data_IF_441732436462
#
_entry.id   IF_441732436462
#
_cell.length_a   1.000
_cell.length_b   1.000
_cell.length_c   1.000
_cell.angle_alpha   90.00
_cell.angle_beta   90.00
_cell.angle_gamma   90.00
#
_symmetry.space_group_name_H-M   'P 1'
#
loop_
_entity.id
_entity.type
_entity.pdbx_description
1 polymer ?
#
# COMPACT_ATOMS: atom_id res chain seq x y z
N UNK A 1 0.58 -4.40 -2.36
CA UNK A 1 -0.66 -4.70 -1.35
C UNK A 1 -1.02 -6.22 -1.55
N UNK A 2 -0.99 -6.21 -0.20
CA UNK A 2 -1.21 -7.98 -0.19
C UNK A 2 -2.91 -8.10 -0.49
N UNK A 3 -3.74 -8.65 -1.29
CA UNK A 3 -5.02 -9.48 -1.03
C UNK A 3 -4.74 -10.74 -1.63
N UNK A 4 -6.30 -11.04 -0.57
CA UNK A 4 -6.62 -12.83 -1.22
C UNK A 4 -7.34 -12.88 -2.75
N UNK A 5 -7.48 -14.22 -2.86
CA UNK A 5 -8.29 -14.65 -4.09
C UNK A 5 -9.64 -13.61 -4.16
N UNK A 6 -10.35 -13.27 -3.60
CA UNK A 6 -11.52 -12.67 -3.90
C UNK A 6 -10.73 -10.58 -3.81
N UNK A 7 -9.68 -10.15 -3.63
CA UNK A 7 -9.13 -8.98 -3.61
C UNK A 7 -9.28 -8.55 -1.97
N UNK A 8 -9.35 -9.00 -1.00
CA UNK A 8 -9.92 -8.56 0.27
C UNK A 8 -8.52 -8.35 0.66
N UNK A 9 -8.10 -7.11 1.61
CA UNK A 9 -6.50 -6.94 2.23
C UNK A 9 -6.80 -6.70 3.52
N UNK A 10 -8.09 -6.75 4.51
CA UNK A 10 -8.67 -6.66 5.36
C UNK A 10 -9.50 -6.98 5.86
N UNK A 11 -9.51 -8.03 7.02
CA UNK A 11 -10.29 -7.82 8.18
C UNK A 11 -10.85 -7.21 9.65
N UNK A 12 -11.87 -6.49 10.13
CA UNK A 12 -11.61 -5.97 11.73
C UNK A 12 -10.38 -5.12 11.72
N UNK A 13 -9.62 -4.33 10.85
CA UNK A 13 -8.57 -3.59 10.24
C UNK A 13 -7.50 -3.71 10.61
N UNK A 14 -7.65 -5.11 10.50
CA UNK A 14 -5.99 -5.77 10.03
C UNK A 14 -5.86 -6.82 8.79
N UNK A 15 -4.75 -7.26 8.55
CA UNK A 15 -4.56 -8.46 7.48
C UNK A 15 -4.97 -9.79 8.30
N UNK A 16 -6.01 -10.64 8.37
CA UNK A 16 -6.90 -12.01 8.50
C UNK A 16 -5.85 -13.03 8.61
N UNK A 17 -5.04 -13.39 7.32
CA UNK A 17 -4.20 -14.03 7.21
C UNK A 17 -2.96 -14.78 7.93
N UNK A 18 -1.95 -15.17 8.05
CA UNK A 18 -1.29 -15.68 8.83
C UNK A 18 -0.24 -15.05 8.34
N UNK A 19 1.15 -14.15 9.38
CA UNK A 19 1.90 -13.66 9.44
C UNK A 19 2.89 -14.03 7.55
N UNK A 20 2.71 -13.15 6.96
CA UNK A 20 3.80 -13.77 5.28
C UNK A 20 4.71 -13.28 5.40
N UNK A 21 6.05 -13.95 5.77
CA UNK A 21 7.04 -13.58 5.80
C UNK A 21 7.71 -13.35 3.96
N UNK A 22 7.59 -13.88 3.21
CA UNK A 22 7.54 -13.30 2.02
C UNK A 22 7.05 -12.12 1.29
N UNK A 23 5.71 -11.73 1.80
CA UNK A 23 4.80 -10.60 1.47
C UNK A 23 5.95 -9.67 2.22
N UNK A 24 6.31 -9.71 3.23
CA UNK A 24 6.66 -8.30 4.25
C UNK A 24 8.12 -8.81 3.81
N UNK A 25 8.99 -9.21 3.02
CA UNK A 25 10.33 -9.19 2.48
C UNK A 25 9.99 -8.15 1.14
N UNK A 26 8.95 -8.90 0.87
CA UNK A 26 8.57 -8.24 -0.74
C UNK A 26 8.29 -6.63 -0.82
N UNK A 27 7.47 -6.76 0.28
CA UNK A 27 7.17 -5.14 0.66
C UNK A 27 8.54 -4.14 1.03
N UNK A 28 9.43 -4.68 2.09
CA UNK A 28 10.34 -3.97 2.58
C UNK A 28 11.73 -3.72 0.72
N UNK A 29 11.38 -4.90 0.76
CA UNK A 29 12.88 -4.78 -0.92
C UNK A 29 11.92 -3.53 -1.58
N UNK A 30 11.03 -3.11 -1.51
CA UNK A 30 10.30 -2.01 -2.74
C UNK A 30 10.42 -0.98 -2.16
N UNK A 31 10.41 -0.58 -1.15
CA UNK A 31 9.45 0.38 -0.76
C UNK A 31 10.51 1.24 0.36
N UNK A 32 11.76 0.00 0.50
CA UNK A 32 13.79 0.76 1.66
C UNK A 32 13.43 1.92 0.94
N UNK A 33 14.05 2.88 1.75
CA UNK A 33 14.74 4.33 1.26
C UNK A 33 13.93 4.81 0.23
N UNK A 34 12.77 4.59 0.13
CA UNK A 34 11.75 5.72 -0.17
C UNK A 34 10.73 5.65 0.21
N UNK A 35 9.50 6.47 -0.26
CA UNK A 35 8.18 7.22 0.33
C UNK A 35 7.01 5.92 0.31
N UNK A 36 6.67 6.30 1.96
CA UNK A 36 5.50 5.38 1.79
C UNK A 36 4.22 6.43 1.92
N UNK A 37 3.25 6.71 1.39
CA UNK A 37 2.16 6.69 1.84
C UNK A 37 0.98 5.95 2.38
N UNK A 38 0.60 6.18 3.11
CA UNK A 38 -0.45 5.68 3.92
C UNK A 38 -1.78 6.45 4.67
N UNK A 39 -3.47 5.95 4.57
CA UNK A 39 -3.53 6.71 5.96
C UNK A 39 -3.98 6.18 6.97
N UNK A 40 -4.57 6.96 7.88
CA UNK A 40 -4.48 6.63 9.27
C UNK A 40 -5.04 5.20 9.74
N UNK A 41 -5.69 4.43 9.21
CA UNK A 41 -6.36 2.85 9.65
C UNK A 41 -5.01 1.99 9.15
N UNK A 42 -3.82 2.07 8.44
CA UNK A 42 -2.87 1.98 7.84
C UNK A 42 -1.70 1.69 9.12
N UNK A 43 -1.40 3.31 9.40
CA UNK A 43 -0.66 3.55 10.54
C UNK A 43 -1.25 2.79 11.96
N UNK A 44 -2.04 2.90 12.23
CA UNK A 44 -2.43 2.53 13.78
C UNK A 44 -2.66 1.12 13.81
N UNK A 45 -2.83 0.16 12.08
CA UNK A 45 -2.93 -1.76 12.51
C UNK A 45 -1.82 -2.07 12.78
N UNK A 46 -1.51 -3.19 13.94
CA UNK A 46 -0.76 -3.84 14.75
C UNK A 46 0.08 -4.33 14.52
N UNK A 47 -0.02 -4.77 12.95
CA UNK A 47 0.91 -5.66 12.23
C UNK A 47 1.72 -4.54 11.52
N UNK A 48 1.44 -3.54 11.18
CA UNK A 48 2.15 -2.67 10.73
C UNK A 48 3.04 -2.19 12.09
N UNK A 49 4.54 -2.43 12.19
CA UNK A 49 5.03 -1.83 12.76
C UNK A 49 5.26 -0.40 12.29
N UNK A 50 4.84 1.16 12.47
CA UNK A 50 4.95 2.07 12.38
C UNK A 50 5.68 3.08 13.03
N UNK A 51 6.56 4.04 13.07
CA UNK A 51 6.69 4.39 11.43
C UNK A 51 7.78 3.25 11.19
N UNK A 52 7.78 2.82 9.97
CA UNK A 52 8.20 2.15 8.92
C UNK A 52 10.24 2.82 8.90
N UNK A 53 10.68 2.33 9.15
CA UNK A 53 11.99 2.14 9.31
C UNK A 53 13.00 2.28 7.96
N UNK A 54 13.71 3.59 7.65
CA UNK A 54 14.23 3.66 6.90
C UNK A 54 13.26 3.96 5.31
N UNK A 55 12.29 4.46 5.81
CA UNK A 55 11.45 4.79 4.23
C UNK A 55 11.03 6.61 5.27
N UNK A 56 10.48 7.02 4.31
CA UNK A 56 9.83 8.87 4.48
C UNK A 56 8.23 8.17 4.85
N UNK A 57 7.87 8.32 5.93
CA UNK A 57 6.48 8.19 6.35
C UNK A 57 5.38 9.27 5.93
N UNK A 58 4.69 9.41 5.34
CA UNK A 58 3.65 10.12 5.09
C UNK A 58 2.72 9.73 4.96
N UNK A 59 1.80 10.65 6.51
CA UNK A 59 0.45 9.99 6.82
C UNK A 59 -0.60 11.04 5.97
N UNK A 60 -1.84 10.48 5.20
CA UNK A 60 -2.99 11.05 4.75
C UNK A 60 -3.96 10.97 6.10
N UNK A 61 -4.26 12.57 6.31
CA UNK A 61 -5.28 12.55 7.40
C UNK A 61 -5.78 13.90 7.61
N UNK A 62 -6.72 14.02 7.76
CA UNK A 62 -7.85 15.53 8.47
C UNK A 62 -7.75 15.75 9.46
N UNK A 63 -7.56 14.65 10.47
CA UNK A 63 -6.86 14.85 11.49
C UNK A 63 -5.83 15.33 12.37
N UNK A 64 -5.98 16.17 13.66
CA UNK A 64 -4.92 16.69 14.88
C UNK A 64 -3.59 15.72 14.27
N UNK A 65 -2.63 16.36 14.19
CA UNK A 65 -1.00 15.76 13.93
C UNK A 65 -0.56 15.60 15.08
N UNK A 66 -1.26 15.79 16.09
CA UNK A 66 -0.49 15.75 17.84
C UNK A 66 -0.28 14.17 18.02
N UNK A 67 -1.33 13.21 17.66
CA UNK A 67 -1.14 12.02 18.11
C UNK A 67 -0.66 10.82 17.20
N UNK A 68 0.40 11.73 15.75
CA UNK A 68 0.78 10.74 15.30
C UNK A 68 2.52 10.82 14.99
N UNK A 69 3.30 9.93 16.14
CA UNK A 69 4.71 10.34 16.96
C UNK A 69 5.34 9.43 15.43
N UNK A 70 6.05 10.40 14.63
CA UNK A 70 7.03 9.75 13.69
C UNK A 70 6.62 9.80 12.10
N UNK A 71 5.69 10.59 12.24
CA UNK A 71 5.16 10.79 11.05
C UNK A 71 6.27 11.97 10.04
N UNK A 72 6.88 11.57 9.47
CA UNK A 72 7.76 12.74 8.49
C UNK A 72 6.86 13.64 7.35
N UNK A 73 6.01 13.21 7.53
CA UNK A 73 4.90 14.36 6.51
C UNK A 73 3.77 14.15 6.54
N UNK A 74 2.57 15.17 6.97
CA UNK A 74 1.38 14.93 7.05
C UNK A 74 0.82 15.58 5.50
N UNK A 75 -0.22 15.17 4.80
CA UNK A 75 -1.03 15.38 3.64
C UNK A 75 -2.61 15.62 3.73
N UNK A 76 -3.17 16.58 3.74
CA UNK A 76 -4.35 16.16 3.41
C UNK A 76 -5.36 16.99 2.37
N UNK A 77 -6.74 17.05 2.08
CA UNK A 77 -7.07 17.51 0.84
C UNK A 77 -7.05 16.94 -0.36
N UNK A 78 -6.62 17.89 -1.60
CA UNK A 78 -6.35 17.43 -2.69
C UNK A 78 -4.75 16.36 -2.85
N UNK A 79 -5.11 15.47 -2.52
CA UNK A 79 -4.16 14.20 -2.66
C UNK A 79 -2.95 13.78 -4.07
N UNK A 80 -3.91 14.50 -5.17
CA UNK A 80 -2.82 14.31 -6.21
C UNK A 80 -2.06 15.47 -6.31
N UNK A 81 -2.38 16.68 -5.97
CA UNK A 81 -1.41 18.05 -5.47
C UNK A 81 -0.40 17.46 -4.45
N UNK A 82 -0.66 17.07 -3.62
CA UNK A 82 0.41 16.61 -2.71
C UNK A 82 1.31 15.74 -2.84
N UNK A 83 0.52 14.65 -3.73
CA UNK A 83 1.67 13.52 -4.64
C UNK A 83 3.21 14.12 -5.28
N UNK A 84 2.35 14.94 -5.68
CA UNK A 84 2.92 16.13 -7.27
C UNK A 84 4.50 16.50 -6.03
N UNK A 85 3.91 17.62 -5.00
CA UNK A 85 5.01 18.27 -3.98
C UNK A 85 5.61 17.32 -3.77
N UNK A 86 5.13 16.37 -3.29
CA UNK A 86 6.45 15.49 -2.83
C UNK A 86 7.28 14.90 -3.75
N UNK A 87 6.61 14.47 -5.08
CA UNK A 87 7.77 13.87 -5.62
C UNK A 87 8.57 15.00 -6.31
N UNK A 88 8.52 16.20 -6.27
CA UNK A 88 9.28 17.88 -6.50
C UNK A 88 10.16 17.53 -5.41
N UNK A 89 9.80 18.00 -4.30
CA UNK A 89 10.47 17.59 -2.92
C UNK A 89 11.54 16.74 -2.64
N UNK A 90 11.72 15.26 -3.50
CA UNK A 90 11.98 13.90 -2.97
C UNK A 90 12.51 13.87 -4.40
N UNK A 91 12.90 13.80 -5.18
CA UNK A 91 12.95 14.02 -6.78
C UNK A 91 13.87 12.62 -6.35
N UNK A 92 15.11 12.04 -6.09
CA UNK A 92 15.27 10.69 -6.04
C UNK A 92 14.98 9.39 -5.43
N UNK A 93 13.61 9.74 -4.95
CA UNK A 93 12.51 8.43 -4.35
C UNK A 93 11.81 8.01 -4.67
N UNK A 94 11.04 7.01 -4.96
CA UNK A 94 10.26 6.78 -5.42
C UNK A 94 8.95 6.83 -4.64
N UNK A 95 7.30 6.72 -4.82
CA UNK A 95 6.28 7.12 -4.06
C UNK A 95 5.65 5.63 -4.43
N UNK A 96 5.28 5.06 -3.25
CA UNK A 96 4.71 3.88 -2.46
C UNK A 96 3.10 4.21 -1.92
N UNK A 97 2.36 3.94 -2.41
CA UNK A 97 1.01 4.12 -1.73
C UNK A 97 0.65 3.02 -0.96
N UNK A 98 1.19 2.58 0.22
CA UNK A 98 0.38 1.33 1.21
C UNK A 98 -0.34 0.90 1.40
N UNK A 99 -1.70 2.17 1.19
CA UNK A 99 -3.01 1.87 1.85
C UNK A 99 -3.44 2.90 2.53
N UNK A 100 -4.93 2.63 2.77
CA UNK A 100 -5.46 1.65 2.56
C UNK A 100 -6.46 1.83 1.24
N UNK A 101 -7.45 1.04 1.53
CA UNK A 101 -8.22 1.38 -0.10
C UNK A 101 -8.90 2.48 -0.60
N UNK A 102 -9.24 3.52 0.31
CA UNK A 102 -9.83 4.90 0.22
C UNK A 102 -9.00 5.72 -0.13
N UNK A 103 -7.33 5.84 0.16
CA UNK A 103 -6.29 6.40 -0.55
C UNK A 103 -5.77 5.91 -1.69
N UNK A 104 -5.78 4.73 -2.20
CA UNK A 104 -5.35 3.84 -3.42
C UNK A 104 -6.32 4.96 -4.22
N UNK A 105 -7.87 4.16 -4.36
CA UNK A 105 -8.76 4.66 -4.89
C UNK A 105 -8.63 6.47 -5.09
N UNK A 106 -8.27 7.19 -4.31
CA UNK A 106 -8.25 8.39 -4.91
C UNK A 106 -6.86 8.90 -5.68
N UNK A 107 -5.65 7.96 -5.27
CA UNK A 107 -4.43 7.82 -6.26
C UNK A 107 -4.18 7.79 -7.56
N UNK A 108 -5.38 6.33 -7.47
CA UNK A 108 -5.34 5.24 -8.23
C UNK A 108 -4.86 5.84 -9.86
N UNK A 109 -5.26 6.88 -10.48
CA UNK A 109 -5.02 7.36 -11.82
C UNK A 109 -3.57 8.09 -12.19
N UNK A 110 -2.79 8.23 -10.77
CA UNK A 110 -1.46 8.26 -10.95
C UNK A 110 -0.49 7.42 -10.33
N UNK A 111 -1.31 5.90 -10.46
CA UNK A 111 -0.59 4.83 -10.16
C UNK A 111 0.03 4.23 -11.39
N UNK A 112 1.96 4.50 -11.10
CA UNK A 112 1.88 4.02 -12.91
C UNK A 112 2.53 1.95 -12.58
N UNK A 113 2.72 1.64 -11.61
CA UNK A 113 2.84 0.16 -11.16
C UNK A 113 2.01 0.01 -10.25
N UNK A 114 1.59 -1.08 -10.08
CA UNK A 114 0.87 -1.93 -8.95
C UNK A 114 1.49 -3.29 -8.89
N UNK A 115 1.94 -2.99 -7.37
CA UNK A 115 2.69 -4.27 -6.65
C UNK A 115 1.97 -4.67 -6.05
N UNK A 116 1.09 -6.29 -6.34
CA UNK A 116 0.51 -7.23 -5.52
C UNK A 116 0.72 -8.50 -5.20
N UNK A 117 0.57 -8.80 -4.02
CA UNK A 117 0.82 -10.29 -3.39
C UNK A 117 -0.50 -10.92 -3.80
N UNK A 118 -0.40 -11.75 -3.94
CA UNK A 118 -2.34 -12.99 -4.02
C UNK A 118 -1.96 -13.69 -3.16
N UNK A 119 -2.42 -13.82 -1.83
CA UNK A 119 -2.59 -14.35 -0.94
C UNK A 119 -3.61 -15.50 -1.33
N UNK A 120 -3.22 -16.61 -1.19
CA UNK A 120 -4.08 -18.10 -2.07
C UNK A 120 -5.35 -17.79 -0.50
N UNK A 121 -6.32 -18.30 -0.74
CA UNK A 121 -7.48 -18.73 0.21
C UNK A 121 -8.32 -17.37 0.04
N UNK A 122 -10.00 -17.56 0.85
CA UNK A 122 -10.69 -16.80 1.13
C UNK A 122 -10.85 -16.45 2.55
N UNK A 123 -10.24 -15.59 2.79
CA UNK A 123 -10.30 -14.55 4.31
C UNK A 123 -11.71 -13.92 5.02
N UNK A 124 -12.61 -13.79 3.93
CA UNK A 124 -13.86 -13.03 4.65
C UNK A 124 -13.77 -11.80 5.16
N UNK A 125 -12.47 -10.75 4.21
CA UNK A 125 -12.02 -9.80 4.26
C UNK A 125 -13.94 -8.73 4.13
N UNK A 126 -13.23 -7.41 4.92
CA UNK A 126 -14.56 -6.51 5.22
C UNK A 126 -14.42 -5.25 4.22
N UNK A 127 -12.98 -5.58 4.23
CA UNK A 127 -12.37 -4.00 2.64
C UNK A 127 -11.45 -5.33 1.93
N UNK A 128 -11.82 -4.59 0.51
CA UNK A 128 -11.25 -5.15 -0.52
C UNK A 128 -10.90 -4.22 -1.57
N UNK A 129 -9.83 -4.08 -2.79
CA UNK A 129 -9.46 -3.55 -3.67
C UNK A 129 -10.28 -3.74 -4.74
N UNK A 130 -10.65 -3.06 -5.50
CA UNK A 130 -11.31 -2.86 -6.64
C UNK A 130 -10.04 -3.76 -8.15
N UNK A 131 -10.38 -5.41 -8.02
CA UNK A 131 -8.91 -5.28 -9.08
C UNK A 131 -9.70 -5.66 -10.42
N UNK A 132 -10.88 -5.43 -10.52
CA UNK A 132 -11.83 -5.15 -12.04
C UNK A 132 -10.82 -3.88 -12.25
N UNK A 133 -11.04 -2.81 -11.66
CA UNK A 133 -10.44 -1.67 -11.78
C UNK A 133 -8.89 -1.84 -12.19
N UNK A 134 -8.14 -2.54 -11.59
CA UNK A 134 -6.77 -2.69 -11.83
C UNK A 134 -6.37 -3.15 -13.48
N UNK A 135 -7.36 -4.59 -13.42
CA UNK A 135 -7.16 -5.41 -14.78
C UNK A 135 -7.94 -4.95 -16.10
N UNK A 136 -8.58 -3.37 -15.98
CA UNK A 136 -9.04 -2.91 -16.68
C UNK A 136 -8.61 -1.89 -17.38
N UNK A 137 -7.37 -1.48 -16.05
CA UNK A 137 -6.50 0.29 -16.42
C UNK A 137 -5.50 -0.06 -16.79
N UNK A 138 -5.07 -1.23 -16.28
CA UNK A 138 -3.23 -1.59 -16.45
C UNK A 138 -3.30 -3.29 -16.98
N UNK A 139 -1.65 -4.13 -17.29
CA UNK A 139 -1.37 -4.83 -17.78
C UNK A 139 -0.54 -5.43 -17.10
N UNK A 140 -0.86 -7.05 -16.90
CA UNK A 140 0.36 -7.63 -16.16
C UNK A 140 1.61 -7.65 -16.45
N UNK A 141 2.65 -7.03 -16.09
CA UNK A 141 3.78 -7.35 -16.78
C UNK A 141 4.62 -8.61 -15.87
N UNK A 142 4.16 -8.71 -15.07
CA UNK A 142 5.32 -10.30 -15.02
C UNK A 142 4.21 -10.54 -13.18
N UNK A 143 4.71 -12.14 -13.39
CA UNK A 143 4.21 -12.98 -11.97
C UNK A 143 5.07 -13.98 -11.92
N UNK A 144 5.66 -13.17 -10.77
CA UNK A 144 6.08 -14.84 -9.94
C UNK A 144 6.01 -15.18 -8.88
N UNK A 145 5.89 -16.91 -8.98
CA UNK A 145 5.81 -17.79 -8.19
C UNK A 145 6.71 -17.85 -7.40
N UNK A 146 6.12 -17.95 -5.87
CA UNK A 146 6.99 -17.89 -4.52
C UNK A 146 6.38 -19.38 -4.37
N UNK A 147 5.79 -19.33 -3.33
CA UNK A 147 5.10 -20.64 -2.37
C UNK A 147 3.32 -21.23 -2.51
N UNK A 148 3.21 -22.20 -1.17
CA UNK A 148 2.07 -22.77 -1.65
C UNK A 148 1.14 -21.84 -1.05
N UNK A 149 1.87 -20.59 -0.12
CA UNK A 149 0.84 -19.40 0.13
C UNK A 149 0.57 -18.13 -0.36
N UNK A 150 1.32 -17.69 -1.55
CA UNK A 150 1.46 -16.53 -2.26
C UNK A 150 2.09 -16.51 -3.75
N UNK A 151 1.95 -15.79 -4.24
CA UNK A 151 2.97 -15.43 -5.58
C UNK A 151 2.72 -13.38 -5.67
N UNK A 152 3.47 -12.96 -6.59
CA UNK A 152 3.77 -11.98 -7.09
C UNK A 152 3.32 -11.25 -7.95
N UNK A 153 2.93 -10.39 -8.15
CA UNK A 153 2.43 -9.78 -9.19
C UNK A 153 2.81 -8.45 -9.98
N UNK A 154 3.13 -7.46 -10.69
CA UNK A 154 3.51 -6.45 -11.20
C UNK A 154 2.84 -5.44 -12.45
N UNK A 155 1.88 -5.05 -12.16
CA UNK A 155 1.15 -4.70 -13.24
C UNK A 155 1.43 -3.27 -13.50
N UNK A 156 1.61 -2.80 -14.70
CA UNK A 156 1.96 -1.64 -15.07
C UNK A 156 0.63 -1.16 -16.12
N UNK A 157 0.77 0.29 -16.36
CA UNK A 157 -0.11 1.23 -16.89
C UNK A 157 0.15 0.93 -18.49
#
# INVERSE_FOLDING_TARGET
MAADDKGGVSKNGSMPWPKNSSDLQWFKKHTLNNIVIMGRLTWIDPFLPTPLKNRINVLATNQSHNTYLGVDEFISGDLMANVKDLSEKYKEKDIYIIGGPKILDQLFESIEEFYLTRIYGNFECDKSIDFEKITQSMTMNEKIENDETCHFEIWKR
#
